data_IF_632327171455
#
_entry.id   IF_632327171455
#
_cell.length_a   1.000
_cell.length_b   1.000
_cell.length_c   1.000
_cell.angle_alpha   90.00
_cell.angle_beta   90.00
_cell.angle_gamma   90.00
#
_symmetry.space_group_name_H-M   'P 1'
#
loop_
_entity.id
_entity.type
_entity.pdbx_description
1 polymer ?
#
# COMPACT_ATOMS: atom_id res chain seq x y z
N UNK A 1 -5.73 2.60 -7.08
CA UNK A 1 -4.76 2.55 -8.43
C UNK A 1 -5.03 3.93 -8.93
N UNK A 2 -4.31 3.90 -10.00
CA UNK A 2 -4.17 5.39 -10.63
C UNK A 2 -5.79 5.79 -11.46
N UNK A 3 -6.10 5.04 -11.95
CA UNK A 3 -7.49 4.90 -12.36
C UNK A 3 -8.41 4.47 -11.68
N UNK A 4 -8.38 4.58 -9.94
CA UNK A 4 -9.48 4.45 -9.53
C UNK A 4 -9.78 2.89 -8.96
N UNK A 5 -9.28 2.46 -9.78
CA UNK A 5 -9.58 0.76 -9.66
C UNK A 5 -8.69 -0.22 -8.04
N UNK A 6 -9.29 -0.86 -7.78
CA UNK A 6 -8.89 -1.59 -6.23
C UNK A 6 -8.02 -3.06 -6.89
N UNK A 7 -7.12 -3.09 -6.41
CA UNK A 7 -6.26 -4.48 -6.29
C UNK A 7 -6.28 -4.76 -4.92
N UNK A 8 -6.75 -6.35 -4.94
CA UNK A 8 -6.97 -6.96 -3.16
C UNK A 8 -5.68 -7.97 -3.20
N UNK A 9 -5.32 -8.65 -2.64
CA UNK A 9 -4.11 -9.20 -2.17
C UNK A 9 -3.75 -9.31 -0.53
N UNK A 10 -2.43 -9.61 -0.54
CA UNK A 10 -1.98 -10.04 0.45
C UNK A 10 -0.53 -9.62 0.88
N UNK A 11 -0.18 -9.22 2.18
CA UNK A 11 1.04 -8.50 2.18
C UNK A 11 1.45 -9.05 3.56
N UNK A 12 3.27 -8.80 3.48
CA UNK A 12 3.82 -9.80 4.62
C UNK A 12 3.29 -8.53 6.30
N UNK A 13 3.28 -9.59 7.13
CA UNK A 13 2.84 -8.94 8.94
C UNK A 13 3.57 -7.76 9.39
N UNK A 14 4.80 -7.39 8.29
CA UNK A 14 5.27 -6.26 8.52
C UNK A 14 4.91 -4.96 8.46
N UNK A 15 4.27 -5.03 7.40
CA UNK A 15 2.96 -3.85 7.51
C UNK A 15 2.00 -3.43 8.21
N UNK A 16 1.60 -4.06 8.81
CA UNK A 16 0.75 -4.30 10.44
C UNK A 16 1.15 -3.03 11.26
N UNK A 17 2.80 -2.57 11.15
CA UNK A 17 3.52 -1.54 11.98
C UNK A 17 3.75 -0.22 11.19
N UNK A 18 3.18 -0.09 10.11
CA UNK A 18 3.54 0.97 9.12
C UNK A 18 2.17 2.07 8.84
N UNK A 19 3.18 3.37 9.82
CA UNK A 19 2.41 4.87 9.99
C UNK A 19 1.86 5.32 8.38
N UNK A 20 0.52 5.48 8.87
CA UNK A 20 -0.51 6.25 8.03
C UNK A 20 0.82 7.48 7.15
N UNK A 21 0.62 7.71 6.27
CA UNK A 21 1.56 8.56 5.39
C UNK A 21 2.77 8.12 4.97
N UNK A 22 3.02 6.62 5.53
CA UNK A 22 4.44 5.89 5.10
C UNK A 22 4.24 6.10 3.62
N UNK A 23 5.56 6.03 3.08
CA UNK A 23 6.22 5.72 1.78
C UNK A 23 6.50 4.31 1.52
N UNK A 24 6.23 3.46 0.85
CA UNK A 24 6.57 2.15 0.98
C UNK A 24 7.09 1.77 -0.60
N UNK A 25 7.95 0.67 -1.07
CA UNK A 25 7.71 0.25 -2.10
C UNK A 25 7.22 -1.40 -2.23
N UNK A 26 5.98 -1.82 -2.91
CA UNK A 26 5.88 -3.25 -3.24
C UNK A 26 6.68 -3.48 -4.16
N UNK A 27 7.80 -4.58 -4.07
CA UNK A 27 8.68 -5.31 -4.88
C UNK A 27 7.89 -5.46 -6.13
N UNK A 28 8.43 -5.10 -7.42
CA UNK A 28 7.60 -5.56 -8.57
C UNK A 28 6.40 -4.80 -8.92
N UNK A 29 5.98 -4.25 -7.75
CA UNK A 29 4.48 -3.86 -7.88
C UNK A 29 4.50 -2.12 -8.13
N UNK A 30 5.32 -1.56 -7.15
CA UNK A 30 5.42 -0.21 -7.24
C UNK A 30 5.61 0.50 -6.10
N UNK A 31 5.58 1.33 -5.88
CA UNK A 31 5.85 2.34 -4.14
C UNK A 31 4.16 2.74 -4.28
N UNK A 32 3.78 2.61 -3.19
CA UNK A 32 2.85 3.49 -2.40
C UNK A 32 2.74 4.04 -0.81
N UNK A 33 1.48 4.87 -0.83
CA UNK A 33 1.18 5.71 0.55
C UNK A 33 0.23 5.12 1.30
N UNK A 34 0.78 4.63 2.75
CA UNK A 34 0.16 3.79 3.00
C UNK A 34 -1.05 5.31 4.01
N UNK A 35 -2.35 4.22 3.46
CA UNK A 35 -3.71 5.47 4.13
C UNK A 35 -4.55 4.88 4.99
N UNK A 36 -4.24 3.45 5.70
CA UNK A 36 -5.07 3.00 7.05
C UNK A 36 -3.98 1.59 7.36
N UNK A 37 -3.99 1.16 8.53
CA UNK A 37 -3.13 0.26 9.24
C UNK A 37 -4.67 -1.09 9.48
N UNK A 38 -6.24 -0.71 9.35
CA UNK A 38 -7.17 -1.74 10.15
C UNK A 38 -8.47 -0.93 9.31
N UNK A 39 -8.93 -1.44 8.17
CA UNK A 39 -7.71 -2.53 6.89
C UNK A 39 -7.30 -1.86 6.47
N UNK A 40 -6.08 -2.56 6.34
CA UNK A 40 -4.78 -2.32 5.67
C UNK A 40 -5.44 -1.68 4.28
N UNK A 41 -4.94 -0.23 3.93
CA UNK A 41 -5.16 0.11 3.02
C UNK A 41 -3.85 1.03 2.33
N UNK A 42 -3.86 1.21 1.28
CA UNK A 42 -2.65 1.86 0.39
C UNK A 42 -2.92 2.18 -0.76
N UNK A 43 -2.44 3.66 -0.93
CA UNK A 43 -2.63 4.61 -2.64
C UNK A 43 -1.53 4.06 -3.50
N UNK A 44 -1.87 3.47 -4.47
CA UNK A 44 -0.70 3.33 -5.72
C UNK A 44 0.20 4.45 -6.14
N UNK A 45 0.86 4.85 -6.09
CA UNK A 45 1.79 6.48 -6.63
C UNK A 45 2.22 5.93 -7.97
N UNK A 46 3.18 5.48 -8.15
CA UNK A 46 4.31 5.07 -9.75
C UNK A 46 5.30 3.46 -9.23
N UNK A 47 5.70 3.28 -10.51
CA UNK A 47 6.54 2.23 -10.60
C UNK A 47 8.30 2.35 -10.68
#
# INVERSE_FOLDING_TARGET
MPDASTAQGLAEEECQGLKEGSIIQFERFGFVRIDSESPFMAYYTHR
#
